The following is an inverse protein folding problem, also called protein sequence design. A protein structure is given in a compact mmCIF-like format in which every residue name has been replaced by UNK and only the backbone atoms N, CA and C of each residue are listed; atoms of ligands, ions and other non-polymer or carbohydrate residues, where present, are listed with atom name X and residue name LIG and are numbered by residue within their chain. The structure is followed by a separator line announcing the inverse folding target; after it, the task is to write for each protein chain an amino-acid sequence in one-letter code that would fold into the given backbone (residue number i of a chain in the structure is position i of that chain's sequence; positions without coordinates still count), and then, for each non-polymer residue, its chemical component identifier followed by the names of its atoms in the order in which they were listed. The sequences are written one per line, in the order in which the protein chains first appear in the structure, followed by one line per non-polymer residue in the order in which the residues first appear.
data_IF_925329757551
#
_entry.id   IF_925329757551
#
_cell.length_a   1.000
_cell.length_b   1.000
_cell.length_c   1.000
_cell.angle_alpha   90.00
_cell.angle_beta   90.00
_cell.angle_gamma   90.00
#
_symmetry.space_group_name_H-M   'P 1'
#
loop_
_entity.id
_entity.type
_entity.pdbx_description
1 polymer ?
#
# COMPACT_ATOMS: atom_id res chain seq x y z
N UNK A 1 -17.44 -27.60 -6.71
CA UNK A 1 -16.10 -26.63 -5.51
C UNK A 1 -16.29 -25.02 -5.36
N UNK A 2 -16.46 -25.07 -3.88
CA UNK A 2 -16.51 -23.34 -3.23
C UNK A 2 -14.89 -22.80 -3.92
N UNK A 3 -15.14 -21.66 -3.81
CA UNK A 3 -13.45 -21.19 -4.41
C UNK A 3 -13.23 -20.32 -2.66
N UNK A 4 -12.07 -20.69 -2.11
CA UNK A 4 -11.66 -19.83 -0.96
C UNK A 4 -10.92 -18.48 -1.43
N UNK A 5 -11.66 -17.15 -0.67
CA UNK A 5 -11.13 -15.71 -0.30
C UNK A 5 -9.61 -15.76 -0.44
N UNK A 6 -9.12 -15.03 -1.18
CA UNK A 6 -7.90 -14.52 -1.09
C UNK A 6 -7.37 -13.16 -0.25
N UNK A 7 -6.38 -13.37 0.93
CA UNK A 7 -6.13 -12.52 2.01
C UNK A 7 -5.10 -12.03 1.38
N UNK A 8 -5.20 -10.47 1.30
CA UNK A 8 -4.22 -9.61 0.61
C UNK A 8 -3.74 -9.11 2.10
N UNK A 9 -2.40 -9.05 1.83
CA UNK A 9 -1.38 -8.54 2.85
C UNK A 9 -0.27 -7.46 2.95
N UNK A 10 -0.44 -6.43 3.38
CA UNK A 10 0.75 -5.07 3.10
C UNK A 10 1.08 -4.82 4.62
N UNK A 11 2.46 -4.18 3.91
CA UNK A 11 2.78 -3.21 5.13
C UNK A 11 2.66 -2.09 5.24
N UNK A 12 2.32 -1.77 6.32
CA UNK A 12 1.75 -0.45 6.65
C UNK A 12 2.61 0.25 7.61
N UNK A 13 2.65 -0.76 9.01
CA UNK A 13 3.42 0.12 10.06
C UNK A 13 4.32 -0.80 10.25
N UNK A 14 5.47 -0.99 9.51
CA UNK A 14 6.29 -1.78 10.09
C UNK A 14 6.66 -3.10 9.85
N UNK A 15 5.20 -3.97 9.65
CA UNK A 15 5.14 -5.68 9.67
C UNK A 15 3.87 -5.62 8.53
N UNK A 16 3.62 -6.89 8.05
CA UNK A 16 3.14 -7.04 7.25
C UNK A 16 1.36 -7.14 8.13
N UNK A 17 -0.21 -6.82 7.71
CA UNK A 17 -1.29 -6.66 8.40
C UNK A 17 -2.20 -6.98 7.03
N UNK A 18 -3.47 -7.84 7.46
CA UNK A 18 -4.30 -8.17 6.21
C UNK A 18 -5.14 -6.24 5.82
N UNK A 19 -5.50 -6.01 4.86
CA UNK A 19 -5.63 -5.03 4.04
C UNK A 19 -7.74 -4.52 4.34
N UNK A 20 -7.68 -5.87 4.93
CA UNK A 20 -9.48 -6.16 5.54
C UNK A 20 -9.21 -5.59 7.01
N UNK A 21 -7.74 -5.56 7.46
CA UNK A 21 -8.32 -4.79 9.18
C UNK A 21 -7.68 -3.21 8.65
N UNK A 22 -7.37 -2.68 8.09
CA UNK A 22 -6.98 -1.18 8.21
C UNK A 22 -8.26 -0.56 7.96
N UNK A 23 -7.87 0.46 9.24
CA UNK A 23 -8.65 1.40 10.00
C UNK A 23 -8.93 2.44 8.59
N UNK A 24 -9.66 3.56 9.06
CA UNK A 24 -9.66 4.53 8.24
C UNK A 24 -8.16 5.78 8.23
N UNK A 25 -7.64 5.80 9.22
CA UNK A 25 -6.50 6.36 9.16
C UNK A 25 -5.28 5.46 8.37
N UNK A 26 -5.12 4.73 8.04
CA UNK A 26 -4.44 3.72 7.50
C UNK A 26 -4.53 3.76 5.99
N UNK A 27 -6.09 3.75 5.83
CA UNK A 27 -6.50 3.98 4.09
C UNK A 27 -5.69 5.56 3.68
N UNK A 28 -6.51 6.39 4.16
CA UNK A 28 -6.00 7.87 3.88
C UNK A 28 -4.65 7.91 4.07
N UNK A 29 -3.83 7.50 5.06
CA UNK A 29 -2.72 7.60 4.93
C UNK A 29 -1.66 6.73 3.79
N UNK A 30 -2.10 5.79 3.54
CA UNK A 30 -2.11 4.80 1.71
C UNK A 30 -2.03 5.68 0.79
N UNK A 31 -3.54 6.43 0.49
CA UNK A 31 -3.13 7.01 -0.68
C UNK A 31 -2.71 8.36 -0.53
N UNK A 32 -1.77 9.11 0.52
CA UNK A 32 -1.08 9.72 0.70
C UNK A 32 0.06 9.16 0.23
N UNK A 33 0.33 8.07 -0.11
CA UNK A 33 2.20 7.17 -0.36
C UNK A 33 2.25 7.79 -1.97
N UNK A 34 3.63 8.52 -2.03
CA UNK A 34 4.32 8.28 -3.23
C UNK A 34 5.07 7.01 -3.67
N UNK A 35 4.49 6.84 -4.80
CA UNK A 35 5.26 5.22 -5.34
C UNK A 35 6.55 6.04 -5.89
N UNK A 36 7.50 5.35 -5.65
CA UNK A 36 9.01 5.40 -6.39
C UNK A 36 8.74 5.21 -7.96
N UNK A 37 8.19 6.20 -8.91
CA UNK A 37 8.55 6.30 -10.73
C UNK A 37 10.06 6.28 -10.82
N UNK A 38 10.02 5.52 -11.79
CA UNK A 38 11.92 5.17 -12.63
C UNK A 38 11.89 6.03 -13.54
N UNK A 39 10.63 7.05 -14.36
CA UNK A 39 10.51 7.58 -15.29
C UNK A 39 10.31 9.22 -14.55
N UNK A 40 9.80 8.99 -13.54
CA UNK A 40 9.60 10.90 -12.76
C UNK A 40 11.03 10.80 -11.60
N UNK A 41 11.84 9.83 -11.46
CA UNK A 41 13.03 9.88 -10.73
C UNK A 41 13.86 11.18 -11.27
N UNK A 42 13.89 11.31 -12.46
CA UNK A 42 15.10 12.19 -13.43
C UNK A 42 15.06 13.70 -13.28
N UNK A 43 13.57 14.27 -12.90
CA UNK A 43 13.26 15.87 -13.11
C UNK A 43 13.51 16.35 -11.82
N UNK A 44 13.94 15.62 -10.70
CA UNK A 44 13.83 16.55 -9.10
C UNK A 44 15.45 17.04 -8.55
N UNK A 45 16.69 16.85 -9.37
CA UNK A 45 17.65 17.46 -9.07
C UNK A 45 17.71 18.54 -9.83
N UNK A 46 17.41 19.49 -9.98
CA UNK A 46 18.08 20.50 -11.00
C UNK A 46 17.40 21.73 -10.30
#
# INVERSE_FOLDING_TARGET
MERQKCEIYSRVVGFLTPVSQWNRGKKEEFKDRKTYDKLLAVEKDQ
#
